data_IF_448600256238
#
_entry.id   IF_448600256238
#
_cell.length_a   1.000
_cell.length_b   1.000
_cell.length_c   1.000
_cell.angle_alpha   90.00
_cell.angle_beta   90.00
_cell.angle_gamma   90.00
#
_symmetry.space_group_name_H-M   'P 1'
#
loop_
_entity.id
_entity.type
_entity.pdbx_description
1 polymer ?
#
# COMPACT_ATOMS: atom_id res chain seq x y z
N UNK A 1 -13.40 6.02 -21.88
CA UNK A 1 -11.95 5.26 -21.47
C UNK A 1 -12.40 3.81 -21.63
N UNK A 2 -11.56 3.20 -22.11
CA UNK A 2 -11.44 1.30 -22.28
C UNK A 2 -10.72 1.55 -21.31
N UNK A 3 -10.83 -0.14 -21.68
CA UNK A 3 -9.77 -0.64 -20.01
C UNK A 3 -8.28 -0.88 -20.43
N UNK A 4 -7.84 -0.59 -21.48
CA UNK A 4 -6.03 -0.33 -21.66
C UNK A 4 -5.91 0.98 -21.13
N UNK A 5 -7.10 2.22 -21.29
CA UNK A 5 -6.19 2.83 -21.14
C UNK A 5 -6.78 3.79 -19.75
N UNK A 6 -7.21 2.69 -18.66
CA UNK A 6 -7.51 2.63 -17.19
C UNK A 6 -6.52 1.97 -16.90
N UNK A 7 -5.91 0.59 -17.18
CA UNK A 7 -4.97 -0.33 -16.91
C UNK A 7 -3.65 0.80 -16.74
N UNK A 8 -3.34 1.45 -18.11
CA UNK A 8 -2.28 2.83 -18.45
C UNK A 8 -2.10 3.77 -17.27
N UNK A 9 -3.84 4.61 -17.10
CA UNK A 9 -3.76 5.46 -16.31
C UNK A 9 -3.03 4.77 -14.70
N UNK A 10 -3.81 3.86 -14.14
CA UNK A 10 -3.44 3.19 -12.92
C UNK A 10 -1.96 2.99 -12.99
N UNK A 11 -1.39 2.36 -13.71
CA UNK A 11 0.01 2.09 -13.66
C UNK A 11 0.79 4.03 -13.43
N UNK A 12 0.49 4.71 -14.05
CA UNK A 12 1.51 6.32 -14.24
C UNK A 12 0.55 6.80 -12.43
N UNK A 13 -0.74 6.48 -12.26
CA UNK A 13 -0.76 6.88 -10.53
C UNK A 13 0.33 6.07 -9.69
N UNK A 14 -0.02 4.97 -9.74
CA UNK A 14 1.15 3.61 -8.99
C UNK A 14 2.38 4.61 -8.96
N UNK A 15 3.00 5.04 -9.54
CA UNK A 15 4.70 5.47 -10.36
C UNK A 15 4.30 7.18 -9.75
N UNK A 16 3.51 7.98 -9.69
CA UNK A 16 3.67 9.27 -9.23
C UNK A 16 3.44 9.34 -7.54
N UNK A 17 2.83 8.44 -7.08
CA UNK A 17 2.87 7.78 -5.47
C UNK A 17 3.91 6.86 -4.94
N UNK A 18 4.37 6.48 -5.84
CA UNK A 18 5.92 5.73 -6.00
C UNK A 18 6.86 6.94 -5.61
N UNK A 19 6.75 7.79 -6.28
CA UNK A 19 7.44 9.31 -6.64
C UNK A 19 7.47 10.12 -4.80
N UNK A 20 6.27 9.98 -4.48
CA UNK A 20 5.47 10.84 -3.76
C UNK A 20 6.49 10.50 -2.21
N UNK A 21 6.82 9.50 -2.19
CA UNK A 21 7.21 8.82 -0.64
C UNK A 21 8.49 8.79 -0.31
N UNK A 22 8.88 9.38 0.36
CA UNK A 22 10.40 9.31 0.61
C UNK A 22 11.01 8.24 0.81
N UNK A 23 12.17 7.53 0.04
CA UNK A 23 12.81 7.08 -0.03
C UNK A 23 14.12 7.71 0.71
N UNK A 24 14.75 8.17 1.80
CA UNK A 24 15.62 8.73 1.60
C UNK A 24 15.86 6.86 3.44
N UNK A 25 16.60 6.71 3.50
CA UNK A 25 17.48 5.68 4.52
C UNK A 25 16.66 4.40 4.23
N UNK A 26 16.33 4.17 3.34
CA UNK A 26 15.29 2.56 3.45
C UNK A 26 16.53 1.55 2.48
N UNK A 27 17.23 0.83 3.36
CA UNK A 27 18.09 -0.03 2.90
C UNK A 27 17.51 -0.78 1.48
N UNK A 28 18.40 -1.32 0.81
CA UNK A 28 18.56 -1.96 -0.64
C UNK A 28 17.84 -3.34 -0.41
N UNK A 29 16.35 -3.84 -0.18
CA UNK A 29 15.82 -4.88 0.18
C UNK A 29 15.26 -5.43 -1.19
N UNK A 30 15.19 -6.80 -1.51
CA UNK A 30 14.87 -7.70 -2.35
C UNK A 30 13.36 -7.45 -2.59
N UNK A 31 12.69 -6.71 -1.45
CA UNK A 31 11.27 -7.04 -1.93
C UNK A 31 10.71 -5.15 -2.26
N UNK A 32 9.99 -5.50 -3.37
CA UNK A 32 9.48 -3.70 -3.81
C UNK A 32 8.83 -2.85 -2.73
N UNK A 33 8.84 -1.83 -2.99
CA UNK A 33 8.08 -0.81 -2.04
C UNK A 33 6.37 -1.46 -2.79
N UNK A 34 6.05 -1.04 -3.74
CA UNK A 34 4.85 -1.66 -3.96
C UNK A 34 4.36 -2.89 -3.46
N UNK A 35 5.18 -3.95 -3.17
CA UNK A 35 4.40 -5.35 -2.40
C UNK A 35 4.17 -5.11 -1.05
N UNK A 36 5.29 -3.83 -0.06
CA UNK A 36 4.98 -3.30 1.22
C UNK A 36 4.20 -2.61 1.30
N UNK A 37 3.51 -2.49 0.77
CA UNK A 37 2.21 -1.01 0.53
C UNK A 37 0.96 -2.19 0.21
N UNK A 38 0.94 -2.77 -0.32
CA UNK A 38 0.17 -3.98 -0.26
C UNK A 38 -0.22 -4.85 0.95
N UNK A 39 0.67 -5.33 1.19
CA UNK A 39 0.55 -6.14 2.78
C UNK A 39 0.65 -5.44 3.81
N UNK A 40 1.03 -3.61 3.73
CA UNK A 40 0.47 -3.12 4.51
C UNK A 40 -0.80 -2.95 4.82
N UNK A 41 -1.39 -2.16 3.65
CA UNK A 41 -2.84 -2.29 3.59
C UNK A 41 -3.85 -3.02 3.67
N UNK A 42 -3.55 -4.44 3.54
CA UNK A 42 -4.14 -5.84 3.61
C UNK A 42 -4.00 -6.14 4.98
N UNK A 43 -2.59 -5.76 5.77
CA UNK A 43 -2.99 -5.80 7.33
C UNK A 43 -3.72 -5.28 8.04
N UNK A 44 -3.60 -3.58 7.96
CA UNK A 44 -4.40 -2.76 8.31
C UNK A 44 -6.20 -3.09 8.22
N UNK A 45 -7.03 -3.56 7.07
CA UNK A 45 -7.85 -4.16 6.49
C UNK A 45 -8.49 -5.39 7.24
N UNK A 46 -7.27 -6.30 7.74
CA UNK A 46 -7.50 -7.58 8.26
C UNK A 46 -6.54 -7.90 9.66
N UNK A 47 -6.82 -7.02 10.94
CA UNK A 47 -5.91 -7.47 11.97
C UNK A 47 -5.82 -9.20 12.39
N UNK A 48 -4.56 -9.33 13.02
CA UNK A 48 -4.31 -10.52 12.73
C UNK A 48 -4.65 -11.94 12.04
N UNK A 49 -3.55 -11.62 10.86
CA UNK A 49 -3.76 -12.55 9.67
C UNK A 49 -2.63 -13.47 9.67
N UNK A 50 -2.33 -14.65 9.52
CA UNK A 50 -1.52 -15.01 9.40
C UNK A 50 -0.65 -14.80 7.47
N UNK A 51 0.53 -15.09 7.66
CA UNK A 51 1.15 -14.93 5.96
C UNK A 51 0.52 -15.36 4.60
N UNK A 52 -0.16 -16.83 5.06
CA UNK A 52 -0.65 -17.66 4.45
C UNK A 52 -1.88 -17.26 3.55
N UNK A 53 -2.75 -16.66 5.26
CA UNK A 53 -3.93 -15.65 4.59
C UNK A 53 -4.10 -14.36 3.97
N UNK A 54 -2.15 -13.58 3.71
CA UNK A 54 -2.13 -12.58 3.22
C UNK A 54 -2.22 -12.43 1.58
N UNK A 55 -1.44 -13.53 1.68
CA UNK A 55 -0.71 -14.19 0.27
C UNK A 55 -2.16 -14.75 -0.29
N UNK A 56 -3.19 -15.30 -0.08
CA UNK A 56 -4.33 -15.93 -0.75
C UNK A 56 -5.22 -14.44 -1.09
N UNK A 57 -5.57 -12.89 -0.23
CA UNK A 57 -5.97 -12.16 -0.15
C UNK A 57 -5.47 -11.50 -1.43
N UNK A 58 -4.01 -10.94 -0.98
CA UNK A 58 -3.48 -10.25 -2.08
C UNK A 58 -2.89 -10.61 -3.57
N UNK A 59 -2.93 -11.88 -3.32
CA UNK A 59 -2.45 -12.44 -4.69
C UNK A 59 -0.73 -12.65 -4.99
N UNK A 60 -0.69 -12.93 -3.49
CA UNK A 60 1.46 -12.44 -4.00
C UNK A 60 1.83 -13.92 -3.16
N UNK A 61 2.71 -13.95 -3.84
CA UNK A 61 3.29 -15.33 -3.32
C UNK A 61 3.92 -14.88 -1.87
N UNK A 62 3.68 -15.87 -0.73
CA UNK A 62 3.92 -16.36 0.56
C UNK A 62 5.70 -15.19 0.58
N UNK A 63 6.70 -15.72 0.39
CA UNK A 63 7.89 -15.26 0.16
C UNK A 63 7.97 -13.93 -0.09
N UNK A 64 7.42 -13.44 -1.04
CA UNK A 64 7.18 -12.02 -1.37
C UNK A 64 6.62 -11.40 -0.01
N UNK A 65 5.25 -11.94 0.58
CA UNK A 65 4.57 -11.32 1.66
C UNK A 65 5.31 -11.86 2.78
N UNK A 66 6.01 -12.93 2.96
CA UNK A 66 7.26 -13.03 4.36
C UNK A 66 8.29 -11.81 4.44
N UNK A 67 8.89 -11.55 3.03
CA UNK A 67 9.83 -10.41 2.69
C UNK A 67 8.98 -8.83 3.34
N UNK A 68 7.68 -8.52 2.66
CA UNK A 68 7.42 -7.22 3.11
C UNK A 68 6.79 -7.37 4.23
N UNK A 69 6.30 -8.46 5.19
CA UNK A 69 6.09 -8.33 6.63
C UNK A 69 7.44 -8.05 7.57
N UNK A 70 8.48 -9.19 6.97
CA UNK A 70 9.97 -8.30 7.74
C UNK A 70 10.45 -6.69 7.71
N UNK A 71 10.33 -6.46 6.55
CA UNK A 71 10.55 -5.09 6.40
C UNK A 71 9.58 -4.21 7.17
N UNK A 72 7.87 -4.03 7.34
CA UNK A 72 7.19 -3.54 8.01
C UNK A 72 7.11 -3.88 9.39
N UNK A 73 7.96 -5.30 10.10
CA UNK A 73 8.38 -5.26 10.99
C UNK A 73 9.26 -3.92 11.70
N UNK A 74 10.81 -4.48 10.74
CA UNK A 74 11.57 -3.62 10.89
C UNK A 74 11.53 -2.18 10.95
N UNK A 75 10.48 -1.44 10.17
CA UNK A 75 9.83 -0.44 10.43
C UNK A 75 9.55 -0.06 11.43
N UNK A 76 8.50 -0.66 12.10
CA UNK A 76 7.94 -0.50 13.36
C UNK A 76 6.47 -0.44 13.25
N UNK A 77 6.05 -0.92 11.91
CA UNK A 77 4.87 -0.53 11.46
C UNK A 77 3.70 -1.41 11.59
N UNK A 78 4.57 -2.92 12.42
CA UNK A 78 3.43 -3.87 12.80
C UNK A 78 3.96 -4.70 13.57
N UNK A 79 3.48 -5.41 14.23
CA UNK A 79 3.57 -6.31 15.46
C UNK A 79 3.34 -7.62 14.98
N UNK A 80 4.15 -8.83 15.76
CA UNK A 80 3.88 -10.29 15.12
C UNK A 80 3.89 -10.95 16.17
N UNK A 81 2.78 -11.75 16.61
CA UNK A 81 2.38 -12.49 17.78
C UNK A 81 2.23 -14.15 17.55
N UNK A 82 2.37 -15.18 18.12
CA UNK A 82 1.85 -16.44 17.84
C UNK A 82 0.42 -16.67 18.06
N UNK A 83 0.00 -17.55 17.26
CA UNK A 83 -1.49 -17.55 17.11
C UNK A 83 -1.96 -18.55 18.77
N UNK A 84 -3.17 -17.75 19.37
CA UNK A 84 -3.30 -18.67 20.36
C UNK A 84 -3.96 -20.28 20.49
N UNK A 85 -4.46 -20.21 19.20
CA UNK A 85 -4.76 -21.16 18.56
C UNK A 85 -3.98 -22.60 18.00
N UNK A 86 -2.80 -22.18 17.24
CA UNK A 86 -1.47 -22.77 16.98
C UNK A 86 -0.89 -22.06 16.71
N UNK A 87 0.24 -22.39 17.91
CA UNK A 87 1.90 -21.22 18.15
C UNK A 87 2.56 -21.35 16.78
N UNK A 88 2.94 -22.61 16.20
CA UNK A 88 3.45 -22.34 14.58
C UNK A 88 3.34 -21.56 13.92
N UNK A 89 2.14 -20.49 14.07
CA UNK A 89 1.21 -20.00 12.95
C UNK A 89 1.87 -18.41 13.58
N UNK A 90 2.35 -17.36 12.92
CA UNK A 90 2.37 -15.79 13.48
C UNK A 90 1.09 -15.49 12.95
N UNK A 91 0.25 -14.81 13.85
CA UNK A 91 -0.45 -13.26 13.29
C UNK A 91 -0.29 -12.08 13.16
N UNK A 92 -0.19 -11.35 12.58
CA UNK A 92 0.71 -9.85 12.40
C UNK A 92 -0.86 -9.13 12.35
N UNK A 93 -0.58 -7.94 13.11
CA UNK A 93 -1.37 -6.81 12.97
C UNK A 93 -0.56 -5.15 12.78
N UNK A 94 -1.03 -4.33 12.73
CA UNK A 94 -0.70 -2.97 12.83
C UNK A 94 -0.15 -2.86 14.25
N UNK A 95 0.91 -2.21 13.86
CA UNK A 95 1.92 -1.89 15.55
C UNK A 95 0.85 -0.59 16.28
N UNK A 96 0.58 -0.78 17.86
CA UNK A 96 -0.44 0.44 18.27
C UNK A 96 -0.26 1.38 18.73
N UNK A 97 1.40 1.61 17.92
CA UNK A 97 2.45 3.41 17.88
C UNK A 97 3.06 3.03 16.54
N UNK A 98 2.94 3.62 15.83
CA UNK A 98 3.68 4.03 14.50
C UNK A 98 4.85 4.65 14.72
N UNK A 99 5.83 3.95 14.47
CA UNK A 99 7.23 5.15 14.31
C UNK A 99 7.37 6.18 13.66
N UNK A 100 7.81 7.21 13.87
CA UNK A 100 8.19 8.73 13.35
C UNK A 100 8.14 8.80 12.14
N UNK A 101 9.50 7.50 11.53
CA UNK A 101 9.47 7.50 10.44
C UNK A 101 8.14 6.98 9.10
N UNK A 102 7.26 5.92 9.74
CA UNK A 102 5.70 5.53 9.59
C UNK A 102 4.83 6.92 9.08
N UNK A 103 5.29 7.63 10.48
CA UNK A 103 3.93 8.73 10.81
C UNK A 103 4.33 10.10 9.19
N UNK A 104 6.28 10.35 8.87
CA UNK A 104 6.31 10.58 7.77
C UNK A 104 5.66 10.36 6.71
N UNK A 105 6.12 9.32 6.38
CA UNK A 105 5.28 8.80 4.80
C UNK A 105 4.17 8.40 4.48
N UNK A 106 3.53 8.30 5.76
CA UNK A 106 1.91 8.38 6.00
C UNK A 106 1.10 9.85 5.80
N UNK A 107 2.25 11.03 6.01
CA UNK A 107 1.80 12.40 5.80
C UNK A 107 2.44 13.18 4.73
N UNK A 108 3.40 12.29 3.95
CA UNK A 108 4.13 13.10 3.11
C UNK A 108 2.72 13.66 1.90
N UNK A 109 2.84 14.48 1.41
CA UNK A 109 1.91 14.90 0.05
C UNK A 109 2.33 14.55 -1.00
N UNK A 110 1.31 14.45 -2.08
CA UNK A 110 1.72 13.96 -3.64
C UNK A 110 1.95 15.07 -4.34
N UNK A 111 1.65 16.59 -3.75
CA UNK A 111 1.56 17.40 -4.52
C UNK A 111 3.04 17.62 -5.18
N UNK A 112 4.47 17.81 -4.97
CA UNK A 112 5.38 17.51 -5.58
C UNK A 112 5.37 16.75 -6.63
N UNK A 113 4.77 15.49 -6.57
CA UNK A 113 5.55 14.36 -7.28
C UNK A 113 4.05 14.74 -8.73
N UNK A 114 3.23 15.48 -8.12
CA UNK A 114 1.98 15.07 -8.87
C UNK A 114 2.37 17.23 -10.00
N UNK A 115 2.55 18.00 -9.59
CA UNK A 115 3.05 18.86 -10.35
C UNK A 115 4.19 18.73 -11.16
N UNK A 116 5.67 17.58 -10.77
CA UNK A 116 6.20 17.20 -11.87
C UNK A 116 5.50 16.47 -12.55
N UNK A 117 5.17 15.07 -12.68
CA UNK A 117 4.18 14.57 -13.51
C UNK A 117 3.09 15.46 -14.47
N UNK A 118 2.41 16.49 -14.06
CA UNK A 118 1.76 17.02 -14.78
C UNK A 118 2.36 17.83 -15.82
N UNK A 119 3.43 18.51 -15.44
CA UNK A 119 4.73 19.60 -15.89
C UNK A 119 4.01 20.95 -15.59
N UNK A 120 3.46 21.19 -14.35
CA UNK A 120 3.10 22.23 -13.80
C UNK A 120 3.42 22.82 -12.64
N UNK A 121 3.69 24.25 -12.35
CA UNK A 121 3.20 24.67 -11.61
C UNK A 121 2.87 25.52 -10.72
N UNK A 122 1.78 25.52 -11.56
CA UNK A 122 0.48 26.09 -11.35
C UNK A 122 -0.41 25.10 -10.05
N UNK A 123 -0.45 25.86 -8.97
CA UNK A 123 -0.79 25.20 -7.51
C UNK A 123 -2.43 24.96 -7.24
N UNK A 124 -3.30 25.65 -8.24
CA UNK A 124 -4.74 25.77 -8.70
C UNK A 124 -4.44 23.76 -9.54
N UNK A 125 -4.06 24.01 -10.78
CA UNK A 125 -4.16 22.40 -11.07
C UNK A 125 -3.43 21.35 -10.28
N UNK A 126 -3.04 21.23 -9.67
CA UNK A 126 -2.37 20.52 -8.54
C UNK A 126 -3.73 20.08 -7.88
N UNK A 127 -4.13 21.40 -7.29
CA UNK A 127 -5.32 20.83 -6.10
C UNK A 127 -6.33 20.22 -6.82
N UNK A 128 -7.08 20.64 -8.14
CA UNK A 128 -8.12 20.02 -8.83
C UNK A 128 -7.50 18.53 -8.88
N UNK A 129 -6.42 18.45 -9.72
CA UNK A 129 -6.45 16.99 -9.76
C UNK A 129 -6.27 16.23 -8.53
N UNK A 130 -6.00 16.91 -7.31
CA UNK A 130 -5.67 15.98 -6.00
C UNK A 130 -7.81 15.74 -5.52
N UNK A 131 -7.95 16.72 -5.97
CA UNK A 131 -9.32 16.84 -5.66
C UNK A 131 -10.29 15.41 -6.03
N UNK A 132 -9.51 15.66 -6.95
CA UNK A 132 -10.38 14.51 -7.97
C UNK A 132 -9.68 12.90 -7.51
N UNK A 133 -8.26 12.67 -7.55
CA UNK A 133 -8.26 11.65 -7.01
C UNK A 133 -8.99 11.31 -5.57
N UNK A 134 -8.92 12.03 -4.41
CA UNK A 134 -9.62 11.98 -3.23
C UNK A 134 -10.93 11.47 -3.54
N UNK A 135 -11.50 12.19 -4.36
CA UNK A 135 -12.98 11.57 -4.32
C UNK A 135 -12.59 10.27 -5.62
N UNK A 136 -11.91 9.76 -6.13
CA UNK A 136 -11.77 8.36 -6.13
C UNK A 136 -11.72 7.56 -5.04
N UNK A 137 -10.18 7.89 -4.69
CA UNK A 137 -9.72 7.15 -3.36
C UNK A 137 -11.58 6.96 -2.45
N UNK A 138 -12.29 8.07 -1.88
CA UNK A 138 -13.39 7.15 -1.16
C UNK A 138 -14.39 6.38 -2.05
N UNK A 139 -14.49 6.02 -3.58
CA UNK A 139 -15.07 5.55 -4.06
C UNK A 139 -14.95 4.44 -4.51
N UNK A 140 -13.56 3.70 -4.72
CA UNK A 140 -12.52 3.14 -5.31
C UNK A 140 -11.83 2.75 -3.65
N UNK A 141 -12.56 1.62 -2.88
CA UNK A 141 -11.79 1.52 -1.79
C UNK A 141 -11.24 -0.22 -1.57
N UNK A 142 -10.12 -0.97 -1.02
CA UNK A 142 -9.78 -1.93 -1.16
C UNK A 142 -11.32 -3.06 -1.33
N UNK A 143 -12.44 -3.25 -0.43
CA UNK A 143 -13.36 -4.13 -1.01
C UNK A 143 -14.15 -3.89 -2.57
N UNK A 144 -13.32 -2.95 -2.90
CA UNK A 144 -13.83 -2.99 -4.38
C UNK A 144 -13.37 -3.70 -5.32
N UNK A 145 -11.96 -4.25 -4.97
CA UNK A 145 -11.03 -5.06 -5.32
C UNK A 145 -12.06 -6.34 -5.49
N UNK A 146 -12.11 -6.69 -3.99
CA UNK A 146 -12.74 -8.33 -3.41
C UNK A 146 -14.08 -8.36 -4.42
N UNK A 147 -15.09 -7.02 -4.34
CA UNK A 147 -15.95 -7.39 -5.69
C UNK A 147 -15.87 -7.60 -7.18
N UNK A 148 -14.31 -7.64 -7.50
CA UNK A 148 -14.31 -7.52 -8.59
C UNK A 148 -14.32 -9.61 -8.52
N UNK A 149 -13.33 -10.04 -7.94
CA UNK A 149 -12.56 -11.16 -7.32
C UNK A 149 -14.12 -11.99 -7.77
N UNK A 150 -14.85 -11.95 -6.98
CA UNK A 150 -16.63 -12.67 -6.66
C UNK A 150 -17.08 -13.01 -7.97
N UNK A 151 -16.84 -11.87 -9.28
CA UNK A 151 -17.63 -12.10 -9.96
C UNK A 151 -16.75 -12.58 -11.39
N UNK A 152 -15.55 -13.14 -10.94
CA UNK A 152 -14.60 -13.46 -11.79
C UNK A 152 -14.56 -15.48 -11.66
N UNK A 153 -15.62 -15.30 -10.41
CA UNK A 153 -15.18 -16.99 -10.00
C UNK A 153 -16.70 -18.01 -10.73
#
# INVERSE_FOLDING_TARGET
>A
MNGVELFLLGRTLMKIGEEAMPTEGLPEYSTSVRTVLIVASDIVAHPDSAIGEIAARTSLPQSQVSGAVARLREAGSIVAAPDPRDRRRMLVRQAPEVSDRVAVVRSTPIDGALATALGTDDAGDVAEITALLETLARRLTPETLARLRTESS
#
